data_IF_904592039885
#
_entry.id   IF_904592039885
#
_cell.length_a   1.000
_cell.length_b   1.000
_cell.length_c   1.000
_cell.angle_alpha   90.00
_cell.angle_beta   90.00
_cell.angle_gamma   90.00
#
_symmetry.space_group_name_H-M   'P 1'
#
loop_
_entity.id
_entity.type
_entity.pdbx_description
1 polymer ?
#
# COMPACT_ATOMS: atom_id res chain seq x y z
N UNK A 1 -8.03 -20.14 8.61
CA UNK A 1 -7.17 -19.80 9.97
C UNK A 1 -5.67 -18.97 9.19
N UNK A 2 -5.09 -20.13 8.95
CA UNK A 2 -3.71 -19.98 8.69
C UNK A 2 -3.20 -19.30 7.70
N UNK A 3 -4.11 -18.71 6.59
CA UNK A 3 -3.49 -17.80 5.60
C UNK A 3 -3.24 -16.58 6.56
N UNK A 4 -4.81 -16.24 7.08
CA UNK A 4 -4.57 -14.92 7.82
C UNK A 4 -3.27 -14.36 8.92
N UNK A 5 -3.08 -15.66 9.13
CA UNK A 5 -2.05 -15.45 10.30
C UNK A 5 -0.59 -15.50 9.63
N UNK A 6 -0.20 -16.16 8.09
CA UNK A 6 0.16 -16.14 7.29
C UNK A 6 0.60 -14.73 7.10
N UNK A 7 -0.16 -14.24 6.39
CA UNK A 7 -0.34 -12.83 5.88
C UNK A 7 -0.09 -11.89 6.76
N UNK A 8 -0.63 -11.74 7.91
CA UNK A 8 -0.39 -10.78 9.26
C UNK A 8 1.38 -11.23 9.85
N UNK A 9 1.42 -12.48 9.82
CA UNK A 9 3.58 -12.48 10.07
C UNK A 9 4.08 -11.91 8.79
N UNK A 10 3.93 -12.16 7.88
CA UNK A 10 4.32 -11.27 6.59
C UNK A 10 4.55 -9.43 6.71
N UNK A 11 3.23 -9.19 6.74
CA UNK A 11 3.64 -7.70 7.19
C UNK A 11 3.97 -7.22 8.58
N UNK A 12 4.01 -8.12 9.53
CA UNK A 12 5.27 -8.04 10.81
C UNK A 12 6.35 -8.08 10.31
N UNK A 13 6.88 -9.16 9.59
CA UNK A 13 8.41 -9.38 9.37
C UNK A 13 8.65 -8.34 8.19
N UNK A 14 7.41 -7.74 7.26
CA UNK A 14 7.85 -6.40 6.73
C UNK A 14 8.44 -5.30 7.24
N UNK A 15 7.63 -4.67 8.53
CA UNK A 15 7.20 -3.73 9.25
C UNK A 15 8.37 -3.66 10.56
N UNK A 16 9.50 -4.96 11.33
CA UNK A 16 9.86 -5.23 12.05
C UNK A 16 11.17 -4.30 11.56
N UNK A 17 11.59 -4.38 10.63
CA UNK A 17 13.03 -3.84 10.07
C UNK A 17 12.98 -2.33 10.55
N UNK A 18 12.19 -1.49 9.95
CA UNK A 18 12.43 0.06 9.94
C UNK A 18 11.69 0.04 11.41
N UNK A 19 11.06 -0.24 12.16
CA UNK A 19 10.46 -0.23 13.54
C UNK A 19 11.61 -0.04 14.46
N UNK A 20 12.51 -1.30 14.17
CA UNK A 20 13.70 -1.55 14.83
C UNK A 20 14.88 -0.37 14.63
N UNK A 21 15.05 0.12 13.36
CA UNK A 21 15.76 0.71 12.84
C UNK A 21 15.34 2.14 13.23
N UNK A 22 13.97 2.70 13.78
CA UNK A 22 13.84 3.76 13.67
C UNK A 22 13.69 3.87 15.37
N UNK A 23 13.93 3.14 15.97
CA UNK A 23 13.97 3.17 17.50
C UNK A 23 15.60 3.19 17.55
N UNK A 24 16.19 2.67 16.66
CA UNK A 24 18.11 2.66 17.08
C UNK A 24 18.64 4.21 16.75
N UNK A 25 17.49 4.71 16.20
CA UNK A 25 18.12 6.19 15.30
C UNK A 25 17.47 7.29 16.55
N UNK A 26 16.42 6.81 16.96
CA UNK A 26 15.25 7.78 18.15
C UNK A 26 16.44 8.46 19.14
N UNK A 27 17.60 7.88 19.54
CA UNK A 27 18.34 8.52 21.19
C UNK A 27 19.02 9.31 20.55
N UNK A 28 19.64 9.33 18.87
CA UNK A 28 20.47 9.91 18.63
C UNK A 28 20.04 10.96 17.82
N UNK A 29 19.12 10.81 17.11
CA UNK A 29 18.29 12.27 16.27
C UNK A 29 17.39 12.38 16.65
N UNK A 30 16.62 12.07 17.79
CA UNK A 30 15.06 12.43 17.26
C UNK A 30 14.00 11.65 16.75
N UNK A 31 13.17 11.83 17.27
CA UNK A 31 11.63 10.89 16.80
C UNK A 31 11.54 10.90 15.55
N UNK A 32 11.45 12.65 15.33
CA UNK A 32 10.63 13.61 14.09
C UNK A 32 12.17 13.02 12.47
N UNK A 33 13.51 13.04 12.85
CA UNK A 33 14.75 12.77 11.87
C UNK A 33 14.34 11.33 11.68
N UNK A 34 14.75 10.66 12.65
CA UNK A 34 14.21 9.25 12.71
C UNK A 34 13.55 8.23 11.78
N UNK A 35 12.23 9.26 12.18
CA UNK A 35 11.38 8.84 10.98
C UNK A 35 10.82 9.43 9.54
N UNK A 36 11.64 10.37 9.54
CA UNK A 36 12.19 11.03 8.23
C UNK A 36 13.32 9.94 7.10
N UNK A 37 14.24 9.74 7.96
CA UNK A 37 15.07 8.39 7.20
C UNK A 37 15.14 7.11 6.92
N UNK A 38 14.05 6.47 8.01
CA UNK A 38 13.55 5.60 7.58
C UNK A 38 12.25 5.26 6.51
N UNK A 39 11.71 6.54 6.77
CA UNK A 39 10.53 6.78 5.86
C UNK A 39 11.06 6.61 4.50
N UNK A 40 12.32 7.25 4.16
CA UNK A 40 12.55 7.23 3.11
C UNK A 40 13.50 5.98 1.93
N UNK A 41 13.41 5.01 3.01
CA UNK A 41 13.97 3.82 2.83
C UNK A 41 12.62 2.98 2.72
N UNK A 42 11.56 2.88 3.27
CA UNK A 42 9.98 2.59 3.49
C UNK A 42 9.40 2.83 2.23
N UNK A 43 9.36 4.02 1.68
CA UNK A 43 8.74 4.33 0.49
C UNK A 43 8.63 2.95 -1.01
N UNK A 44 10.54 2.56 -1.34
CA UNK A 44 10.67 2.09 -2.36
C UNK A 44 10.52 0.80 -2.00
N UNK A 45 10.35 0.37 -0.91
CA UNK A 45 10.22 -1.41 -0.09
C UNK A 45 8.94 -1.35 -0.26
N UNK A 46 8.30 -0.43 -0.07
CA UNK A 46 6.85 -0.48 -0.42
C UNK A 46 6.25 -0.74 -1.33
N UNK A 47 7.19 0.23 -2.35
CA UNK A 47 6.41 0.16 -4.38
C UNK A 47 7.08 -1.21 -4.58
N UNK A 48 8.24 -2.11 -3.81
CA UNK A 48 8.61 -3.23 -4.62
C UNK A 48 7.26 -4.35 -3.81
N UNK A 49 6.84 -4.23 -2.72
CA UNK A 49 6.19 -5.24 -2.23
C UNK A 49 4.59 -5.10 -2.79
N UNK A 50 4.03 -4.13 -3.17
CA UNK A 50 2.99 -3.32 -4.07
C UNK A 50 3.12 -3.90 -5.58
N UNK A 51 4.43 -4.58 -6.28
CA UNK A 51 4.17 -4.76 -7.68
C UNK A 51 3.31 -6.30 -7.88
N UNK A 52 4.18 -7.04 -6.44
CA UNK A 52 3.72 -8.47 -6.67
C UNK A 52 2.19 -8.57 -6.64
N UNK A 53 1.30 -7.11 -6.40
CA UNK A 53 -0.39 -7.39 -6.28
C UNK A 53 -0.83 -6.10 -7.45
N UNK A 54 -0.41 -5.45 -7.47
CA UNK A 54 -0.31 -4.57 -9.06
C UNK A 54 0.96 -4.86 -10.17
N UNK A 55 -0.58 -5.39 -10.97
CA UNK A 55 -0.10 -6.40 -12.16
C UNK A 55 0.75 -4.85 -13.14
N UNK A 56 2.04 -5.35 -13.93
CA UNK A 56 2.40 -4.41 -14.62
C UNK A 56 1.47 -4.45 -16.02
N UNK A 57 1.63 -3.68 -16.88
CA UNK A 57 1.14 -3.46 -18.27
C UNK A 57 1.93 -2.47 -18.85
N UNK A 58 2.18 -2.79 -20.38
CA UNK A 58 2.96 -2.24 -21.31
C UNK A 58 2.24 -1.52 -22.44
N UNK A 59 0.57 -1.67 -22.31
CA UNK A 59 -0.52 -0.67 -22.81
C UNK A 59 -1.68 -0.52 -22.99
N UNK A 60 -2.00 0.67 -22.98
CA UNK A 60 -3.27 1.18 -22.79
C UNK A 60 -4.30 0.50 -22.78
N UNK A 61 -4.43 -0.44 -24.12
CA UNK A 61 -5.52 -1.21 -24.55
C UNK A 61 -5.39 -2.71 -23.57
N UNK A 62 -4.49 -3.28 -22.78
CA UNK A 62 -3.95 -3.93 -21.82
C UNK A 62 -5.32 -3.78 -20.44
N UNK A 63 -5.61 -2.40 -20.23
CA UNK A 63 -6.20 -2.26 -19.26
C UNK A 63 -7.46 -3.13 -18.53
N UNK A 64 -8.00 -3.45 -19.64
CA UNK A 64 -9.36 -4.88 -19.06
C UNK A 64 -8.60 -5.54 -18.37
N UNK A 65 -7.69 -6.56 -19.56
CA UNK A 65 -6.78 -7.32 -18.36
C UNK A 65 -5.97 -7.09 -17.33
N UNK A 66 -5.22 -5.76 -17.39
CA UNK A 66 -4.82 -5.17 -15.69
C UNK A 66 -5.97 -5.32 -14.62
N UNK A 67 -7.16 -4.75 -14.94
CA UNK A 67 -8.75 -4.48 -13.85
C UNK A 67 -8.58 -5.94 -13.79
N UNK A 68 -8.46 -7.11 -14.59
CA UNK A 68 -8.94 -8.29 -13.90
C UNK A 68 -8.00 -8.79 -13.07
N UNK A 69 -6.89 -8.50 -13.32
CA UNK A 69 -5.71 -9.36 -12.72
C UNK A 69 -5.55 -8.66 -11.29
N UNK A 70 -5.70 -7.33 -11.24
CA UNK A 70 -5.51 -6.86 -10.01
C UNK A 70 -6.29 -6.99 -8.94
N UNK A 71 -7.67 -7.05 -9.49
CA UNK A 71 -9.15 -7.73 -9.08
C UNK A 71 -8.88 -9.13 -8.35
N UNK A 72 -8.47 -9.81 -9.38
CA UNK A 72 -8.01 -11.20 -8.60
C UNK A 72 -6.93 -10.77 -7.52
N UNK A 73 -5.78 -10.28 -7.75
CA UNK A 73 -5.24 -10.29 -6.84
C UNK A 73 -5.62 -9.64 -5.80
N UNK A 74 -6.19 -9.02 -5.72
CA UNK A 74 -6.68 -7.54 -4.19
C UNK A 74 -7.79 -8.96 -3.46
N UNK A 75 -8.51 -9.84 -4.55
CA UNK A 75 -9.62 -10.73 -3.77
C UNK A 75 -9.03 -11.61 -3.09
N UNK A 76 -7.75 -11.78 -3.30
CA UNK A 76 -6.95 -13.55 -2.53
C UNK A 76 -6.59 -12.46 -1.50
N UNK A 77 -6.44 -11.37 -1.17
CA UNK A 77 -6.50 -10.60 -0.01
C UNK A 77 -7.58 -9.87 1.09
N UNK A 78 -8.55 -9.93 -0.07
CA UNK A 78 -9.88 -9.07 0.38
C UNK A 78 -10.23 -9.60 1.86
N UNK A 79 -10.31 -11.11 2.54
CA UNK A 79 -10.48 -10.87 3.98
C UNK A 79 -9.83 -10.42 5.17
N UNK A 80 -7.94 -10.31 4.43
CA UNK A 80 -7.93 -9.77 5.78
C UNK A 80 -7.85 -7.84 5.56
N UNK A 81 -7.76 -7.57 4.14
CA UNK A 81 -8.10 -6.14 4.42
C UNK A 81 -8.99 -5.68 4.32
N UNK A 82 -10.53 -6.54 4.67
CA UNK A 82 -12.03 -5.99 4.74
C UNK A 82 -12.27 -5.08 3.45
N UNK A 83 -11.67 -5.85 2.07
CA UNK A 83 -11.84 -5.49 1.13
C UNK A 83 -13.45 -5.31 0.55
N UNK A 84 -13.81 -3.88 -0.29
CA UNK A 84 -14.86 -4.15 -1.45
C UNK A 84 -14.10 -3.07 -2.59
N UNK A 85 -14.76 -3.79 -3.43
CA UNK A 85 -14.99 -3.52 -4.83
C UNK A 85 -15.99 -1.86 -4.75
N UNK A 86 -15.92 -0.75 -4.92
CA UNK A 86 -16.85 0.34 -4.63
C UNK A 86 -17.49 0.54 -6.25
N UNK A 87 -16.44 0.96 -7.21
CA UNK A 87 -16.71 0.71 -8.53
C UNK A 87 -15.90 0.29 -9.34
N UNK A 88 -16.43 -0.26 -10.78
CA UNK A 88 -16.30 -0.95 -11.84
C UNK A 88 -16.74 -0.40 -13.03
N UNK A 89 -15.97 0.10 -14.07
CA UNK A 89 -16.25 0.20 -15.44
C UNK A 89 -15.43 -0.35 -15.89
N UNK A 90 -15.69 0.00 -17.61
CA UNK A 90 -14.61 -0.62 -18.37
C UNK A 90 -13.33 0.45 -18.12
N UNK A 91 -13.33 1.45 -17.81
CA UNK A 91 -12.16 2.31 -17.61
C UNK A 91 -11.52 2.76 -16.23
N UNK A 92 -12.01 1.63 -15.46
CA UNK A 92 -12.00 2.26 -13.71
C UNK A 92 -12.39 1.23 -12.76
N UNK A 93 -11.54 1.27 -11.90
CA UNK A 93 -11.52 0.09 -10.90
C UNK A 93 -11.01 0.96 -9.34
N UNK A 94 -11.98 0.79 -8.14
CA UNK A 94 -12.15 1.30 -7.17
C UNK A 94 -11.87 0.14 -6.29
N UNK A 95 -11.11 0.32 -5.00
CA UNK A 95 -11.15 -0.72 -3.76
C UNK A 95 -11.18 0.25 -2.56
N UNK A 96 -11.82 -0.01 -1.68
CA UNK A 96 -12.30 -0.02 -0.69
C UNK A 96 -11.46 -0.85 0.55
N UNK A 97 -10.97 -0.15 1.41
CA UNK A 97 -9.94 -1.06 2.69
C UNK A 97 -10.07 -0.44 3.51
N UNK A 98 -11.00 -1.36 4.26
CA UNK A 98 -10.94 -0.84 5.51
C UNK A 98 -10.13 -1.67 6.91
N UNK A 99 -8.88 -2.63 6.77
CA UNK A 99 -8.00 -2.57 7.11
C UNK A 99 -6.53 -2.59 6.50
N UNK A 100 -5.96 -2.37 7.28
CA UNK A 100 -4.22 -1.76 6.92
C UNK A 100 -3.31 -3.16 7.69
N UNK A 101 -2.94 -3.81 7.48
CA UNK A 101 -1.75 -4.72 8.38
C UNK A 101 -0.48 -3.58 8.77
N UNK A 102 0.14 -2.99 7.59
CA UNK A 102 0.97 -1.96 7.72
C UNK A 102 0.91 -1.08 8.98
N UNK A 103 -0.30 -0.41 8.52
CA UNK A 103 -0.51 0.82 9.53
C UNK A 103 -0.91 0.10 11.06
N UNK A 104 -1.41 -0.73 11.19
CA UNK A 104 -1.68 -1.78 12.41
C UNK A 104 -0.34 -1.56 12.91
N UNK A 105 0.48 -2.44 12.51
CA UNK A 105 1.62 -2.67 13.16
C UNK A 105 2.53 -1.27 13.52
N UNK A 106 2.63 -0.48 12.77
CA UNK A 106 3.40 1.07 13.08
C UNK A 106 2.17 1.74 13.89
N UNK A 107 1.28 1.71 14.47
CA UNK A 107 0.37 2.45 15.23
C UNK A 107 0.77 1.28 16.71
N UNK A 108 0.49 0.20 16.64
CA UNK A 108 0.82 -0.37 17.62
C UNK A 108 2.50 -0.11 18.52
N UNK A 109 3.57 -0.04 17.79
CA UNK A 109 4.65 0.49 18.39
C UNK A 109 4.80 1.92 17.85
N UNK A 110 3.90 2.67 18.10
CA UNK A 110 3.75 4.36 18.36
C UNK A 110 4.25 5.19 17.44
N UNK A 111 4.70 4.17 15.94
CA UNK A 111 4.68 4.65 14.84
C UNK A 111 4.36 5.00 13.56
N UNK A 112 2.91 5.83 13.86
CA UNK A 112 2.16 5.77 13.20
C UNK A 112 2.90 6.64 11.58
N UNK A 113 3.55 7.47 11.81
CA UNK A 113 3.93 8.45 11.21
C UNK A 113 4.66 7.59 9.84
N UNK A 114 5.21 6.35 10.06
CA UNK A 114 6.14 5.87 8.86
C UNK A 114 4.70 5.29 8.37
N UNK A 115 3.43 5.53 8.22
CA UNK A 115 2.89 4.68 7.59
C UNK A 115 2.14 5.57 6.21
N UNK A 116 2.43 7.27 6.42
CA UNK A 116 2.41 7.53 4.95
C UNK A 116 3.43 7.46 4.36
N UNK A 117 4.87 6.82 4.73
CA UNK A 117 5.93 6.62 3.57
C UNK A 117 5.70 5.44 2.70
N UNK A 118 4.81 3.92 3.87
CA UNK A 118 4.46 2.95 3.29
C UNK A 118 3.33 3.48 2.00
N UNK A 119 2.22 4.43 2.29
CA UNK A 119 1.53 4.62 1.58
C UNK A 119 1.99 5.53 0.18
N UNK A 120 3.07 6.09 0.21
CA UNK A 120 3.74 6.75 -0.97
C UNK A 120 4.32 5.73 -2.02
N UNK A 121 4.62 4.96 -1.20
CA UNK A 121 5.15 3.41 -2.42
C UNK A 121 3.64 2.91 -3.14
N UNK A 122 2.34 3.41 -3.03
CA UNK A 122 1.99 3.39 -4.14
C UNK A 122 1.64 4.30 -5.24
N UNK A 123 2.62 5.60 -4.98
CA UNK A 123 1.94 6.68 -5.86
C UNK A 123 3.88 6.58 -6.58
N UNK A 124 4.52 6.11 -6.45
CA UNK A 124 6.18 5.49 -6.96
C UNK A 124 5.74 4.10 -7.94
N UNK A 125 4.85 3.42 -7.32
CA UNK A 125 4.19 2.79 -8.29
C UNK A 125 3.37 3.25 -9.52
N UNK A 126 2.43 3.84 -9.13
CA UNK A 126 1.74 4.73 -9.93
C UNK A 126 2.51 5.56 -11.19
N UNK A 127 3.28 5.96 -11.06
CA UNK A 127 4.16 7.20 -11.22
C UNK A 127 5.47 6.23 -12.40
N UNK A 128 5.25 5.05 -12.40
CA UNK A 128 6.41 4.17 -13.07
C UNK A 128 5.24 3.44 -14.00
N UNK A 129 3.93 3.60 -14.23
CA UNK A 129 3.03 3.17 -15.05
C UNK A 129 1.74 4.27 -15.73
N UNK A 130 2.57 5.55 -14.83
CA UNK A 130 1.69 6.71 -15.74
C UNK A 130 1.29 7.01 -16.85
N UNK A 131 1.89 6.32 -17.83
CA UNK A 131 1.57 6.32 -19.13
C UNK A 131 0.43 5.56 -19.60
N UNK A 132 -0.07 4.40 -19.02
CA UNK A 132 -0.90 3.05 -19.57
C UNK A 132 -2.62 3.82 -18.30
N UNK A 133 -2.25 4.09 -16.95
CA UNK A 133 -3.16 3.79 -16.07
C UNK A 133 -3.00 5.16 -15.13
N UNK A 134 -3.82 5.65 -14.40
CA UNK A 134 -3.66 7.00 -13.52
C UNK A 134 -4.32 6.50 -11.99
N UNK A 135 -3.23 6.65 -10.99
CA UNK A 135 -3.65 6.34 -9.48
C UNK A 135 -4.55 7.43 -9.18
N UNK A 136 -5.80 7.06 -7.96
CA UNK A 136 -6.18 8.06 -7.21
C UNK A 136 -6.44 7.47 -6.10
N UNK A 137 -6.41 8.48 -4.65
CA UNK A 137 -6.39 8.15 -3.65
C UNK A 137 -6.73 9.06 -2.89
N UNK A 138 -8.08 9.26 -2.00
CA UNK A 138 -8.71 10.39 -1.32
C UNK A 138 -8.81 10.43 -0.07
N UNK A 139 -8.67 8.70 0.59
CA UNK A 139 -8.57 8.63 1.97
C UNK A 139 -7.66 7.46 2.18
N UNK A 140 -6.62 7.85 3.47
CA UNK A 140 -5.82 6.33 3.74
C UNK A 140 -5.67 6.27 5.15
N UNK A 141 -6.08 5.20 5.95
CA UNK A 141 -5.75 4.20 7.23
C UNK A 141 -4.52 5.09 7.86
N UNK A 142 -3.15 5.22 7.02
CA UNK A 142 -2.41 5.74 7.91
C UNK A 142 -1.88 6.96 7.56
N UNK A 143 -2.67 7.94 7.49
CA UNK A 143 -2.85 9.10 7.51
C UNK A 143 -4.24 9.47 8.06
N UNK A 144 -4.98 8.88 9.11
CA UNK A 144 -6.12 9.07 10.09
C UNK A 144 -7.71 8.72 9.32
N UNK A 145 -7.32 8.60 8.34
CA UNK A 145 -8.81 8.08 7.50
C UNK A 145 -9.57 6.68 8.03
N UNK A 146 -10.73 6.89 7.94
CA UNK A 146 -11.60 5.57 8.20
C UNK A 146 -11.03 4.32 7.33
N UNK A 147 -11.06 4.85 5.84
CA UNK A 147 -10.50 3.37 4.89
C UNK A 147 -9.08 3.89 4.36
N UNK A 148 -9.21 3.40 3.35
CA UNK A 148 -8.05 3.22 2.19
C UNK A 148 -8.89 3.39 0.90
N UNK A 149 -8.94 4.63 -0.10
CA UNK A 149 -9.43 4.14 -1.55
C UNK A 149 -8.30 4.02 -2.53
N UNK A 150 -8.54 3.10 -2.91
CA UNK A 150 -7.23 3.31 -4.44
C UNK A 150 -8.17 3.06 -5.80
N UNK A 151 -8.14 3.67 -6.72
CA UNK A 151 -9.07 4.06 -7.77
C UNK A 151 -7.77 3.75 -8.55
N UNK A 152 -7.96 2.92 -9.79
CA UNK A 152 -7.33 2.82 -10.92
C UNK A 152 -7.49 3.28 -11.93
N UNK A 153 -7.62 3.88 -12.60
CA UNK A 153 -8.17 4.12 -14.06
C UNK A 153 -7.23 4.30 -15.44
N UNK A 154 -7.88 3.82 -16.47
CA UNK A 154 -6.79 3.97 -17.80
C UNK A 154 -6.51 5.31 -18.11
N UNK A 155 -5.34 5.38 -19.04
CA UNK A 155 -4.80 7.05 -19.22
C UNK A 155 -5.82 7.37 -20.91
N UNK A 156 -6.31 8.34 -20.80
CA UNK A 156 -7.12 8.29 -22.12
C UNK A 156 -5.46 8.78 -23.09
#
# INVERSE_FOLDING_TARGET
MMIKILLLLFYFLFTIPFILQAYALTPFLGKKRAIQIVGRQLTPAAALVAKLIVPRINSKLDFSIFQQKIKRNFLFFGKLYHLKVENETQDTIEFRFRFCPVAKFFTIFGLTDLSKYSCAGDWKLAEKNKDYWTFKRDQSIGTGGLYCNHTYSRKK
#
